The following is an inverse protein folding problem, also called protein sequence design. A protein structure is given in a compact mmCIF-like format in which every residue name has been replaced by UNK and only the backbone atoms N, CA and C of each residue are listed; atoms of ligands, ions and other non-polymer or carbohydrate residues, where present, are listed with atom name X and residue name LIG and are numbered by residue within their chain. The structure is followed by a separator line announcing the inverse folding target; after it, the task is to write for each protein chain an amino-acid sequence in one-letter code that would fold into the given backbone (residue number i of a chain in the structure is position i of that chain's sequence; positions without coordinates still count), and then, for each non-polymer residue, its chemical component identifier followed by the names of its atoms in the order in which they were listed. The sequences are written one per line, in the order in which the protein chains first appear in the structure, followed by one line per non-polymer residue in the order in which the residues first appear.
data_IF_582832702176
#
_entry.id   IF_582832702176
#
_cell.length_a   1.000
_cell.length_b   1.000
_cell.length_c   1.000
_cell.angle_alpha   90.00
_cell.angle_beta   90.00
_cell.angle_gamma   90.00
#
_symmetry.space_group_name_H-M   'P 1'
#
loop_
_entity.id
_entity.type
_entity.pdbx_description
1 polymer ?
#
# COMPACT_ATOMS: atom_id res chain seq x y z
N UNK A 1 -6.56 -10.61 14.16
CA UNK A 1 -5.35 -11.63 14.81
C UNK A 1 -4.06 -11.11 14.23
N UNK A 2 -2.96 -10.57 14.92
CA UNK A 2 -1.72 -10.33 13.58
C UNK A 2 -1.17 -11.60 13.92
N UNK A 3 -0.06 -11.40 12.47
CA UNK A 3 0.93 -12.52 12.09
C UNK A 3 1.68 -12.90 13.55
N UNK A 4 1.97 -13.76 13.90
CA UNK A 4 3.17 -14.07 14.85
C UNK A 4 4.13 -15.18 14.40
N UNK A 5 5.65 -14.55 14.15
CA UNK A 5 6.46 -15.21 13.45
C UNK A 5 7.05 -16.52 15.12
N UNK A 6 7.30 -17.77 13.83
CA UNK A 6 7.41 -18.69 15.06
C UNK A 6 9.30 -18.52 14.70
N UNK A 7 9.80 -17.73 14.03
CA UNK A 7 11.47 -17.83 14.54
C UNK A 7 11.38 -17.23 15.50
N UNK A 8 12.28 -17.32 16.60
CA UNK A 8 12.63 -16.22 17.57
C UNK A 8 13.92 -16.03 17.51
N UNK A 9 14.15 -14.63 17.88
CA UNK A 9 15.42 -13.94 17.89
C UNK A 9 16.60 -14.81 18.70
N UNK A 10 16.05 -15.48 19.56
CA UNK A 10 17.59 -16.23 19.97
C UNK A 10 17.29 -17.28 19.66
N UNK A 11 16.95 -17.78 18.48
CA UNK A 11 17.28 -19.11 17.94
C UNK A 11 18.21 -18.61 16.77
N UNK A 12 18.48 -17.20 16.41
CA UNK A 12 19.25 -16.95 15.06
C UNK A 12 20.20 -17.24 15.43
N UNK A 13 21.19 -17.41 16.35
CA UNK A 13 22.71 -17.63 16.50
C UNK A 13 23.24 -18.58 15.58
N UNK A 14 22.18 -19.86 16.29
CA UNK A 14 22.51 -21.25 16.00
C UNK A 14 21.94 -21.47 14.46
N UNK A 15 21.19 -20.77 13.84
CA UNK A 15 21.25 -21.31 12.53
C UNK A 15 22.01 -21.10 11.34
N UNK A 16 21.94 -22.06 10.09
CA UNK A 16 22.44 -21.86 9.45
C UNK A 16 21.63 -21.43 8.30
N UNK A 17 21.93 -20.62 7.61
CA UNK A 17 21.80 -20.09 6.17
C UNK A 17 20.78 -20.99 5.91
N UNK A 18 20.89 -22.32 5.44
CA UNK A 18 20.06 -23.27 4.91
C UNK A 18 19.00 -24.09 5.43
N UNK A 19 18.98 -23.66 7.01
CA UNK A 19 17.79 -24.11 7.69
C UNK A 19 16.94 -22.07 7.84
N UNK A 20 17.72 -21.68 7.71
CA UNK A 20 16.45 -20.45 7.96
C UNK A 20 15.87 -20.09 7.07
N UNK A 21 16.36 -20.59 5.42
CA UNK A 21 15.46 -20.31 4.28
C UNK A 21 14.24 -21.23 3.73
N UNK A 22 14.38 -22.33 4.92
CA UNK A 22 13.27 -23.35 4.93
C UNK A 22 12.13 -22.66 6.28
N UNK A 23 12.45 -21.92 7.06
CA UNK A 23 11.99 -21.58 7.99
C UNK A 23 10.68 -20.09 7.93
N UNK A 24 11.84 -19.48 6.74
CA UNK A 24 11.86 -17.84 5.88
C UNK A 24 10.47 -18.67 4.89
N UNK A 25 10.50 -19.28 4.13
CA UNK A 25 10.02 -20.08 3.28
C UNK A 25 8.29 -20.33 4.32
N UNK A 26 8.29 -21.00 4.79
CA UNK A 26 7.13 -21.27 5.74
C UNK A 26 6.67 -20.00 6.29
N UNK A 27 7.16 -19.08 6.87
CA UNK A 27 7.08 -17.62 7.52
C UNK A 27 6.17 -17.08 6.31
N UNK A 28 6.41 -17.12 5.57
CA UNK A 28 6.00 -16.20 4.22
C UNK A 28 4.72 -16.91 3.86
N UNK A 29 4.59 -17.87 3.96
CA UNK A 29 3.22 -18.60 3.08
C UNK A 29 2.18 -18.54 3.97
N UNK A 30 2.82 -18.57 5.57
CA UNK A 30 1.79 -18.28 6.65
C UNK A 30 1.37 -16.67 7.14
N UNK A 31 2.59 -15.90 6.95
CA UNK A 31 2.24 -14.68 6.73
C UNK A 31 1.33 -13.95 5.75
N UNK A 32 1.36 -14.79 4.43
CA UNK A 32 0.42 -14.46 3.38
C UNK A 32 -1.15 -14.50 3.46
N UNK A 33 -1.10 -14.95 4.54
CA UNK A 33 -2.75 -15.54 4.84
C UNK A 33 -3.19 -14.42 5.27
N UNK A 34 -2.65 -13.08 6.15
CA UNK A 34 -2.82 -12.16 6.51
C UNK A 34 -2.26 -11.01 5.83
N UNK A 35 -2.32 -10.54 4.84
CA UNK A 35 -2.18 -9.84 3.72
C UNK A 35 -0.73 -8.86 4.14
N UNK A 36 -0.98 -8.47 5.17
CA UNK A 36 0.22 -8.00 5.88
C UNK A 36 0.98 -8.38 7.22
N UNK A 37 2.36 -8.13 7.01
CA UNK A 37 2.62 -7.65 8.67
C UNK A 37 4.13 -7.04 8.74
N UNK A 38 4.56 -6.78 9.75
CA UNK A 38 6.23 -6.23 9.59
C UNK A 38 7.29 -7.04 9.54
N UNK A 39 8.34 -6.29 8.98
CA UNK A 39 9.54 -6.76 8.95
C UNK A 39 10.36 -6.14 9.51
N UNK A 40 11.40 -6.47 9.89
CA UNK A 40 13.18 -6.32 10.36
C UNK A 40 13.72 -7.15 9.31
N UNK A 41 14.68 -6.36 8.64
CA UNK A 41 15.84 -6.89 7.81
C UNK A 41 17.12 -6.44 8.06
N UNK A 42 17.61 -7.94 7.77
CA UNK A 42 19.68 -7.03 7.94
C UNK A 42 20.08 -7.77 6.94
N UNK A 43 20.72 -6.68 5.89
CA UNK A 43 21.28 -7.47 4.69
C UNK A 43 22.29 -8.15 4.79
N UNK A 44 23.21 -7.88 5.38
CA UNK A 44 24.78 -8.66 5.85
C UNK A 44 24.55 -9.68 7.31
N UNK A 45 23.83 -10.41 7.11
CA UNK A 45 23.76 -11.29 8.70
C UNK A 45 24.22 -12.43 8.05
N UNK A 46 25.46 -12.57 9.23
CA UNK A 46 26.43 -13.97 9.16
C UNK A 46 25.73 -14.80 10.26
N UNK A 47 25.59 -15.98 9.39
CA UNK A 47 24.93 -17.07 9.81
C UNK A 47 25.58 -18.12 10.89
N UNK A 48 25.22 -18.80 11.11
CA UNK A 48 26.14 -20.11 11.83
C UNK A 48 27.08 -20.76 10.96
N UNK A 49 27.08 -21.14 9.98
CA UNK A 49 27.19 -21.59 9.08
C UNK A 49 28.24 -20.71 8.29
N UNK A 50 28.72 -19.13 8.47
CA UNK A 50 29.90 -18.64 8.04
C UNK A 50 29.38 -17.74 7.20
N UNK A 51 27.81 -18.18 6.25
CA UNK A 51 27.92 -17.91 5.13
C UNK A 51 27.03 -16.01 5.67
N UNK A 52 27.40 -15.20 4.68
CA UNK A 52 26.52 -14.08 4.68
C UNK A 52 25.49 -13.69 3.80
N UNK A 53 24.35 -13.45 4.48
CA UNK A 53 23.23 -13.86 3.92
C UNK A 53 22.35 -12.68 4.08
N UNK A 54 21.07 -12.31 3.49
CA UNK A 54 20.03 -11.55 3.85
C UNK A 54 19.04 -11.95 5.14
N UNK A 55 18.97 -11.55 5.97
CA UNK A 55 17.92 -12.00 7.12
C UNK A 55 16.65 -11.30 7.23
N UNK A 56 15.76 -11.65 7.40
CA UNK A 56 14.34 -11.52 7.41
C UNK A 56 13.73 -12.00 8.35
N UNK A 57 12.71 -11.40 9.10
CA UNK A 57 12.32 -11.41 10.46
C UNK A 57 10.54 -11.08 10.39
N UNK A 58 9.78 -11.36 9.85
CA UNK A 58 8.25 -11.40 9.86
C UNK A 58 7.63 -11.41 11.20
N UNK A 59 6.63 -10.49 11.64
CA UNK A 59 6.03 -10.55 12.78
C UNK A 59 5.34 -8.67 13.12
N UNK A 60 4.42 -8.96 14.09
CA UNK A 60 3.88 -7.71 14.62
C UNK A 60 5.31 -6.78 15.01
N UNK A 61 5.26 -5.47 14.70
CA UNK A 61 6.21 -4.30 15.30
C UNK A 61 6.33 -4.09 16.50
N UNK A 62 6.06 -5.42 17.80
CA UNK A 62 6.45 -4.85 18.67
C UNK A 62 7.15 -5.93 20.25
N UNK A 63 7.43 -5.97 21.50
CA UNK A 63 7.60 -7.30 21.60
C UNK A 63 9.57 -7.60 21.90
N UNK A 64 9.33 -8.77 21.44
CA UNK A 64 10.76 -9.19 20.83
C UNK A 64 11.67 -8.97 19.68
N UNK A 65 10.70 -8.68 18.70
CA UNK A 65 10.90 -8.41 17.45
C UNK A 65 11.26 -6.99 17.42
N UNK A 66 10.50 -5.75 18.08
CA UNK A 66 11.21 -4.91 18.00
C UNK A 66 11.97 -4.31 18.91
N UNK A 67 12.12 -4.97 20.17
CA UNK A 67 13.61 -4.93 21.27
C UNK A 67 14.61 -5.32 20.03
N UNK A 68 14.81 -6.45 18.98
CA UNK A 68 15.56 -6.87 18.49
C UNK A 68 16.10 -5.65 17.30
N UNK A 69 14.82 -5.12 16.69
CA UNK A 69 15.56 -3.63 16.12
C UNK A 69 16.02 -2.87 16.75
N UNK A 70 15.69 -2.90 17.75
CA UNK A 70 16.04 -1.19 18.89
C UNK A 70 17.80 -1.66 18.97
N UNK A 71 17.98 -2.90 19.27
CA UNK A 71 19.15 -3.49 19.50
C UNK A 71 20.51 -3.38 18.30
N UNK A 72 19.56 -3.78 17.04
CA UNK A 72 20.92 -3.73 15.64
C UNK A 72 20.80 -2.23 15.41
N UNK A 73 19.50 -1.64 15.79
CA UNK A 73 19.62 -0.05 15.45
C UNK A 73 20.67 0.95 16.20
N UNK A 74 20.95 -0.17 17.70
CA UNK A 74 22.55 0.51 17.63
C UNK A 74 23.87 0.22 17.73
N UNK A 75 23.91 -1.46 17.51
CA UNK A 75 25.06 -2.50 17.39
C UNK A 75 25.34 -2.40 16.22
N UNK A 76 24.59 -2.06 14.80
CA UNK A 76 24.68 -2.08 13.58
C UNK A 76 24.63 -0.18 12.74
N UNK A 77 25.16 0.74 13.53
CA UNK A 77 24.54 1.75 13.55
C UNK A 77 25.61 1.85 12.26
N UNK A 78 26.36 1.66 11.68
CA UNK A 78 27.77 2.09 10.89
C UNK A 78 27.51 1.30 9.83
N UNK A 79 27.42 -0.16 10.22
CA UNK A 79 27.53 -0.90 8.87
C UNK A 79 26.45 -0.91 7.81
N UNK A 80 25.15 -0.03 8.03
CA UNK A 80 24.00 0.23 7.12
C UNK A 80 23.35 -0.66 6.65
N UNK A 81 23.29 -1.93 7.24
CA UNK A 81 22.71 -3.15 6.70
C UNK A 81 21.17 -3.30 6.70
N UNK A 82 20.49 -2.57 8.17
CA UNK A 82 19.37 -2.98 9.19
C UNK A 82 18.45 -1.95 9.17
N UNK A 83 17.30 -2.50 8.67
CA UNK A 83 15.92 -1.70 8.48
C UNK A 83 14.67 -3.02 8.66
N UNK A 84 13.51 -1.73 9.31
CA UNK A 84 12.50 -2.36 9.31
C UNK A 84 11.69 -1.67 8.50
N UNK A 85 9.75 -2.22 8.65
CA UNK A 85 8.72 -1.71 7.91
C UNK A 85 7.80 -2.53 7.80
N UNK A 86 7.25 -2.39 6.04
CA UNK A 86 5.99 -3.49 6.23
C UNK A 86 5.79 -4.12 4.76
N UNK A 87 5.87 -5.89 5.04
CA UNK A 87 6.09 -6.76 4.36
C UNK A 87 4.07 -6.73 3.77
N UNK A 88 3.75 -6.86 2.48
CA UNK A 88 2.58 -6.93 1.94
C UNK A 88 2.42 -8.10 1.03
N UNK A 89 2.02 -8.72 1.00
CA UNK A 89 1.15 -10.43 0.48
C UNK A 89 -0.07 -10.24 -0.62
N UNK A 90 0.59 -10.64 -1.69
CA UNK A 90 -0.94 -10.22 -2.72
C UNK A 90 -1.10 -11.96 -3.57
N UNK A 91 -2.10 -12.22 -3.78
CA UNK A 91 -2.09 -13.22 -4.59
C UNK A 91 -3.29 -12.91 -5.40
N UNK A 92 -2.41 -12.70 -6.81
CA UNK A 92 -3.15 -12.42 -7.95
C UNK A 92 -3.87 -13.77 -8.72
N UNK A 93 -4.72 -14.03 -9.01
CA UNK A 93 -5.47 -14.91 -9.36
C UNK A 93 -4.97 -14.75 -10.94
N UNK A 94 -4.39 -16.68 -11.07
CA UNK A 94 -3.68 -16.78 -12.57
C UNK A 94 -1.93 -16.45 -12.24
N UNK A 95 -1.72 -15.46 -11.59
CA UNK A 95 -0.05 -15.38 -11.53
C UNK A 95 0.90 -15.74 -10.41
N UNK A 96 2.29 -15.75 -10.19
CA UNK A 96 2.91 -15.71 -9.13
C UNK A 96 2.67 -14.91 -8.08
N UNK A 97 2.14 -15.57 -6.75
CA UNK A 97 1.87 -14.36 -5.89
C UNK A 97 3.23 -14.04 -4.89
N UNK A 98 2.67 -12.59 -5.09
CA UNK A 98 4.11 -11.71 -4.88
C UNK A 98 4.06 -11.04 -3.69
N UNK A 99 5.43 -10.79 -2.86
CA UNK A 99 5.90 -9.77 -1.67
C UNK A 99 6.35 -8.77 -1.91
N UNK A 100 5.68 -7.37 -1.23
CA UNK A 100 6.75 -6.27 -1.50
C UNK A 100 7.10 -5.86 0.38
N UNK A 101 8.13 -5.34 0.03
CA UNK A 101 8.80 -4.72 1.67
C UNK A 101 8.71 -3.28 0.66
N UNK A 102 8.07 -2.52 1.83
CA UNK A 102 8.39 -1.18 2.03
C UNK A 102 9.60 -1.34 3.76
N UNK A 103 10.59 -0.21 3.61
CA UNK A 103 11.78 -0.10 4.58
C UNK A 103 11.21 1.37 5.13
N UNK A 104 10.51 1.53 6.15
CA UNK A 104 10.38 3.00 6.69
C UNK A 104 11.40 3.37 7.66
N UNK A 105 11.89 2.55 8.54
CA UNK A 105 12.87 3.24 8.96
C UNK A 105 14.32 2.01 9.07
N UNK A 106 15.57 2.80 9.32
CA UNK A 106 16.89 2.30 9.12
C UNK A 106 17.52 2.55 7.92
N UNK A 107 19.13 2.00 8.37
CA UNK A 107 19.61 1.99 7.04
C UNK A 107 20.04 1.30 6.17
N UNK A 108 19.51 0.01 6.06
CA UNK A 108 19.03 -0.87 4.97
C UNK A 108 19.25 -0.74 3.91
N UNK A 109 19.57 -0.93 2.40
CA UNK A 109 19.47 -0.06 1.43
C UNK A 109 18.38 -1.50 0.27
N UNK A 110 17.93 -1.18 -0.01
CA UNK A 110 17.01 -2.39 -0.94
C UNK A 110 17.61 -2.79 -1.98
N UNK A 111 18.63 -2.09 -2.29
CA UNK A 111 19.71 -2.90 -3.49
C UNK A 111 20.54 -3.83 -2.73
N UNK A 112 20.96 -3.80 -1.74
CA UNK A 112 22.08 -4.52 -0.86
C UNK A 112 21.23 -5.58 -0.44
N UNK A 113 20.00 -5.58 0.10
CA UNK A 113 18.71 -6.37 0.77
C UNK A 113 19.10 -7.39 -0.55
N UNK A 114 18.15 -6.89 -1.82
CA UNK A 114 18.09 -7.87 -2.98
C UNK A 114 18.99 -8.61 -3.15
N UNK A 115 20.39 -8.05 -3.55
CA UNK A 115 21.69 -8.08 -3.32
C UNK A 115 21.72 -9.83 -2.69
N UNK A 116 22.47 -9.63 -1.45
CA UNK A 116 22.69 -10.76 -0.51
C UNK A 116 21.53 -11.71 -0.45
N UNK A 117 20.23 -11.13 -1.06
CA UNK A 117 18.90 -12.20 -0.17
C UNK A 117 18.44 -12.76 -1.62
N UNK A 118 19.27 -12.36 -2.69
CA UNK A 118 19.18 -13.66 -4.10
C UNK A 118 18.76 -14.83 -4.16
N UNK A 119 19.73 -15.61 -3.13
CA UNK A 119 19.09 -17.16 -2.76
C UNK A 119 18.06 -17.18 -1.96
N UNK A 120 17.89 -16.54 -0.90
CA UNK A 120 16.55 -16.57 0.00
C UNK A 120 15.43 -15.73 -0.72
N UNK A 121 15.67 -14.80 -1.66
CA UNK A 121 14.19 -14.41 -2.28
C UNK A 121 13.78 -15.47 -3.54
N UNK A 122 15.03 -15.61 -4.16
CA UNK A 122 14.25 -17.10 -5.28
C UNK A 122 13.89 -18.23 -4.53
N UNK A 123 14.40 -18.11 -3.26
CA UNK A 123 13.54 -19.75 -3.02
C UNK A 123 12.60 -19.64 -1.94
N UNK A 124 11.66 -17.87 -1.86
CA UNK A 124 10.72 -17.65 -1.28
C UNK A 124 9.67 -18.05 -2.14
N UNK A 125 9.64 -18.19 -3.67
CA UNK A 125 8.43 -19.18 -4.87
C UNK A 125 7.75 -17.66 -5.12
N UNK A 126 8.34 -16.26 -4.47
CA UNK A 126 7.00 -15.23 -4.82
C UNK A 126 7.85 -14.34 -5.61
N UNK A 127 7.39 -13.17 -6.57
CA UNK A 127 7.98 -12.07 -6.88
C UNK A 127 8.01 -10.64 -5.74
N UNK A 128 9.04 -10.34 -5.99
CA UNK A 128 9.22 -10.03 -4.47
C UNK A 128 10.18 -8.32 -4.53
N UNK A 129 9.47 -7.64 -4.21
CA UNK A 129 10.17 -6.00 -4.53
C UNK A 129 10.52 -5.55 -3.38
N UNK A 130 11.77 -4.56 -3.20
CA UNK A 130 11.75 -3.99 -2.01
C UNK A 130 12.50 -2.41 -2.38
N UNK A 131 11.85 -1.88 -1.52
CA UNK A 131 11.68 0.06 -1.80
C UNK A 131 11.62 0.24 -0.48
N UNK A 132 12.18 1.75 -0.58
CA UNK A 132 12.46 2.25 0.69
C UNK A 132 11.23 3.50 0.89
N UNK A 133 11.21 4.06 2.23
CA UNK A 133 10.16 4.53 2.50
C UNK A 133 8.83 3.69 2.91
N UNK A 134 7.71 4.86 3.38
CA UNK A 134 6.51 3.99 2.98
C UNK A 134 6.15 4.65 1.90
N UNK A 135 4.69 4.04 1.61
CA UNK A 135 4.03 4.15 -0.09
C UNK A 135 4.10 5.47 -0.27
N UNK A 136 5.14 6.08 -0.76
CA UNK A 136 5.01 7.71 -1.03
C UNK A 136 4.43 7.83 -1.94
N UNK A 137 2.80 8.18 -1.32
CA UNK A 137 2.07 9.05 -1.63
C UNK A 137 2.14 10.36 -1.47
N UNK A 138 1.82 11.38 -2.21
CA UNK A 138 1.87 12.57 -2.26
C UNK A 138 0.70 12.70 -1.32
N UNK A 139 0.84 13.86 -0.18
CA UNK A 139 -0.13 14.13 0.76
C UNK A 139 -1.26 14.66 0.45
N UNK A 140 -1.87 14.07 -0.58
CA UNK A 140 -3.12 14.35 -0.76
C UNK A 140 -4.14 13.80 0.39
N UNK A 141 -5.11 14.56 0.79
CA UNK A 141 -6.06 14.50 1.72
C UNK A 141 -7.48 14.61 0.83
N UNK A 142 -8.72 14.05 0.99
CA UNK A 142 -10.06 13.90 1.18
C UNK A 142 -10.15 15.56 1.90
N UNK A 143 -11.06 16.20 1.34
CA UNK A 143 -11.97 17.47 2.00
C UNK A 143 -12.83 16.88 2.96
N UNK A 144 -12.84 17.34 4.35
CA UNK A 144 -14.16 17.00 5.07
C UNK A 144 -14.91 17.21 4.81
N UNK A 145 -16.07 17.48 3.91
CA UNK A 145 -17.13 17.28 3.20
C UNK A 145 -17.35 16.29 2.95
N UNK A 146 -16.28 15.59 2.32
CA UNK A 146 -16.13 14.60 1.37
C UNK A 146 -16.39 13.08 2.41
N UNK A 147 -15.15 13.38 3.55
CA UNK A 147 -15.11 12.44 4.53
C UNK A 147 -16.63 12.18 5.27
N UNK A 148 -16.87 13.02 5.89
CA UNK A 148 -18.65 13.54 6.50
C UNK A 148 -19.51 12.84 5.14
N UNK A 149 -19.45 12.61 4.16
CA UNK A 149 -20.28 12.39 3.17
C UNK A 149 -20.60 10.90 3.40
N UNK A 150 -18.86 10.40 3.08
CA UNK A 150 -18.60 9.05 3.51
C UNK A 150 -18.68 8.49 4.69
N UNK A 151 -19.40 9.32 5.91
CA UNK A 151 -19.66 8.82 6.88
C UNK A 151 -21.00 8.37 7.18
N UNK A 152 -21.76 9.29 6.75
CA UNK A 152 -23.08 9.04 6.62
C UNK A 152 -23.30 8.32 5.54
N UNK A 153 -22.79 7.91 4.21
CA UNK A 153 -23.46 6.76 3.88
C UNK A 153 -23.18 5.31 4.20
N UNK A 154 -21.93 5.53 5.41
CA UNK A 154 -21.72 4.49 5.52
C UNK A 154 -22.73 3.92 6.84
N UNK A 155 -22.89 5.03 7.36
CA UNK A 155 -23.70 4.68 9.05
C UNK A 155 -24.97 4.55 8.28
N UNK A 156 -25.60 4.66 7.34
CA UNK A 156 -26.67 4.23 6.42
C UNK A 156 -26.94 2.88 6.31
N UNK A 157 -25.62 2.13 5.69
CA UNK A 157 -25.70 0.96 5.05
C UNK A 157 -24.74 -0.10 6.17
N UNK A 158 -24.97 0.37 6.90
CA UNK A 158 -23.87 -0.31 8.53
C UNK A 158 -25.21 -1.32 9.22
N UNK A 159 -26.46 -0.38 9.35
CA UNK A 159 -27.62 -1.20 9.59
C UNK A 159 -27.39 -2.76 9.92
N UNK A 160 -27.92 -2.81 8.61
CA UNK A 160 -28.34 -4.28 8.18
C UNK A 160 -26.88 -5.33 8.40
N UNK A 161 -25.88 -4.86 8.53
CA UNK A 161 -24.53 -5.33 8.07
C UNK A 161 -23.70 -5.89 9.30
N UNK A 162 -23.84 -7.83 9.28
CA UNK A 162 -22.48 -8.23 10.60
C UNK A 162 -21.34 -8.12 10.48
N UNK A 163 -20.73 -7.41 11.58
CA UNK A 163 -19.19 -7.10 11.88
C UNK A 163 -18.81 -7.88 10.92
N UNK A 164 -18.71 -9.48 11.24
CA UNK A 164 -17.98 -10.43 11.05
C UNK A 164 -17.71 -10.45 9.29
N UNK A 165 -19.12 -9.99 8.31
CA UNK A 165 -18.83 -9.96 7.05
C UNK A 165 -18.05 -8.65 6.59
N UNK A 166 -18.20 -7.32 7.08
CA UNK A 166 -17.90 -6.03 7.02
C UNK A 166 -16.05 -6.39 6.99
N UNK A 167 -15.66 -7.34 8.34
CA UNK A 167 -14.23 -7.32 8.14
C UNK A 167 -13.47 -8.21 7.12
N UNK A 168 -13.97 -9.63 6.90
CA UNK A 168 -14.10 -10.19 5.59
C UNK A 168 -13.80 -9.57 4.60
N UNK A 169 -14.82 -8.36 3.88
CA UNK A 169 -15.04 -7.71 3.03
C UNK A 169 -14.05 -6.92 2.71
N UNK A 170 -13.47 -5.98 3.96
CA UNK A 170 -12.31 -5.37 4.42
C UNK A 170 -10.82 -5.67 3.72
N UNK A 171 -10.37 -7.27 4.62
CA UNK A 171 -9.90 -7.93 3.93
C UNK A 171 -9.48 -8.27 2.43
N UNK A 172 -10.39 -8.47 2.00
CA UNK A 172 -10.53 -8.38 0.59
C UNK A 172 -9.94 -7.19 0.22
N UNK A 173 -10.52 -6.40 0.03
CA UNK A 173 -10.87 -5.63 -0.27
C UNK A 173 -9.23 -4.25 -0.64
N UNK A 174 -8.68 -4.74 0.97
CA UNK A 174 -7.56 -4.15 1.64
C UNK A 174 -6.12 -4.88 0.30
N UNK A 175 -6.71 -6.51 0.29
CA UNK A 175 -5.71 -6.88 -0.72
C UNK A 175 -5.59 -6.81 -2.23
N UNK A 176 -6.66 -6.53 -2.37
CA UNK A 176 -6.84 -5.91 -4.04
C UNK A 176 -6.32 -4.47 -4.11
N UNK A 177 -6.58 -3.49 -3.35
CA UNK A 177 -5.80 -2.15 -3.29
C UNK A 177 -4.83 -2.24 -3.25
N UNK A 178 -3.84 -3.13 -2.35
CA UNK A 178 -2.36 -3.29 -2.54
C UNK A 178 -1.50 -4.08 -3.05
N UNK A 179 -2.99 -4.78 -4.16
CA UNK A 179 -2.11 -5.73 -5.38
C UNK A 179 -1.98 -4.62 -6.65
N UNK A 180 -3.26 -3.85 -7.13
CA UNK A 180 -4.05 -3.43 -7.87
C UNK A 180 -3.61 -1.81 -8.26
N UNK A 181 -3.99 -1.10 -6.97
CA UNK A 181 -3.82 0.13 -7.16
C UNK A 181 -2.26 1.29 -6.84
N UNK A 182 -2.09 0.04 -5.35
CA UNK A 182 -1.03 0.58 -5.02
C UNK A 182 0.73 0.44 -5.85
N UNK A 183 0.78 -0.06 -6.90
CA UNK A 183 1.72 0.10 -7.66
C UNK A 183 1.70 0.89 -8.62
N UNK A 184 -0.07 1.30 -9.24
CA UNK A 184 -0.26 2.11 -10.35
C UNK A 184 0.67 3.46 -9.64
N UNK A 185 0.05 4.05 -7.88
CA UNK A 185 0.52 5.09 -7.18
C UNK A 185 1.50 5.58 -7.75
N UNK A 186 2.57 4.13 -7.56
CA UNK A 186 4.19 4.24 -7.22
C UNK A 186 4.59 4.37 -8.49
N UNK A 187 4.43 3.77 -9.76
CA UNK A 187 4.73 4.19 -11.12
C UNK A 187 4.01 5.06 -11.73
N UNK A 188 3.35 6.02 -10.78
CA UNK A 188 2.78 7.24 -11.54
C UNK A 188 2.03 6.76 -13.00
N UNK A 189 1.73 5.42 -13.11
CA UNK A 189 1.00 4.88 -14.05
C UNK A 189 -0.36 5.43 -14.80
N UNK A 190 -1.14 5.05 -15.79
CA UNK A 190 -2.57 5.34 -15.65
C UNK A 190 -3.27 4.58 -15.08
N UNK A 191 -4.35 5.37 -14.23
CA UNK A 191 -5.40 4.92 -13.26
C UNK A 191 -5.99 5.08 -13.68
N UNK A 192 -7.42 4.38 -13.54
CA UNK A 192 -8.76 4.09 -13.74
C UNK A 192 -10.21 4.22 -12.79
N UNK A 193 -11.50 4.60 -13.19
CA UNK A 193 -12.29 4.75 -11.95
C UNK A 193 -12.56 3.65 -11.33
N UNK A 194 -12.44 2.28 -11.84
CA UNK A 194 -12.41 0.93 -10.78
C UNK A 194 -11.31 0.88 -9.81
N UNK A 195 -10.47 1.21 -10.05
CA UNK A 195 -8.96 1.28 -8.93
C UNK A 195 -9.53 2.64 -7.95
N UNK A 196 -10.06 3.68 -8.06
CA UNK A 196 -10.31 4.50 -7.11
C UNK A 196 -11.49 3.85 -6.59
N UNK A 197 -12.85 3.33 -7.28
CA UNK A 197 -14.17 2.49 -6.68
C UNK A 197 -13.46 1.62 -5.77
N UNK A 198 -12.36 1.08 -6.05
CA UNK A 198 -11.91 0.06 -5.32
C UNK A 198 -11.32 0.80 -3.54
N UNK A 199 -10.69 1.53 -3.73
CA UNK A 199 -9.57 2.41 -2.95
C UNK A 199 -10.81 2.76 -1.86
N UNK A 200 -12.13 3.92 -2.52
CA UNK A 200 -13.30 4.43 -1.64
C UNK A 200 -14.03 2.89 -0.80
N UNK A 201 -14.18 1.65 -1.71
CA UNK A 201 -14.57 1.06 -0.98
C UNK A 201 -13.63 0.57 0.03
N UNK A 202 -12.92 0.40 -0.16
CA UNK A 202 -12.08 0.49 1.51
C UNK A 202 -11.82 1.02 2.50
N UNK A 203 -12.32 2.43 2.10
CA UNK A 203 -12.31 3.45 3.25
C UNK A 203 -13.58 3.32 3.57
N UNK A 204 -14.71 3.40 2.92
CA UNK A 204 -15.67 2.73 3.29
C UNK A 204 -16.10 1.57 4.44
N UNK A 205 -15.25 0.37 4.48
CA UNK A 205 -15.32 -0.88 5.19
C UNK A 205 -14.64 -0.23 6.23
N UNK A 206 -13.32 1.01 5.93
CA UNK A 206 -12.69 1.07 7.28
C UNK A 206 -13.38 1.69 8.40
N UNK A 207 -13.97 2.91 7.96
CA UNK A 207 -15.52 3.37 8.73
C UNK A 207 -16.45 2.51 9.32
N UNK A 208 -17.09 1.64 8.59
CA UNK A 208 -18.10 0.54 9.20
C UNK A 208 -17.68 -0.43 10.01
N UNK A 209 -16.15 -0.84 10.20
CA UNK A 209 -15.49 -1.61 11.41
C UNK A 209 -15.88 -0.73 12.56
N UNK A 210 -15.04 1.09 12.22
CA UNK A 210 -15.01 1.98 13.42
C UNK A 210 -16.98 1.90 14.09
N UNK A 211 -17.73 1.97 13.45
CA UNK A 211 -18.67 2.39 13.65
C UNK A 211 -19.18 1.16 14.21
N UNK A 212 -19.76 -0.06 13.04
CA UNK A 212 -20.10 -1.27 13.77
C UNK A 212 -19.84 -1.69 15.04
N UNK A 213 -18.23 -1.56 15.69
CA UNK A 213 -17.86 -1.41 16.76
C UNK A 213 -18.70 -1.20 18.38
N UNK A 214 -18.89 0.57 17.85
CA UNK A 214 -20.26 0.67 19.02
C UNK A 214 -21.35 0.25 19.07
N UNK A 215 -22.21 -0.25 17.82
CA UNK A 215 -23.10 -0.85 18.48
C UNK A 215 -23.35 -2.93 18.33
N UNK A 216 -21.97 -3.32 18.56
CA UNK A 216 -22.22 -4.44 19.21
C UNK A 216 -21.60 -4.75 20.47
N UNK A 217 -22.35 -5.80 20.83
CA UNK A 217 -22.19 -6.36 22.47
C UNK A 217 -20.36 -5.87 22.48
N UNK A 218 -20.30 -6.20 23.63
CA UNK A 218 -19.06 -5.73 24.81
C UNK A 218 -18.54 -7.20 24.61
N UNK A 219 -18.62 -7.92 24.61
CA UNK A 219 -18.14 -9.04 24.52
C UNK A 219 -17.89 -9.49 22.79
N UNK A 220 -18.56 -8.72 21.76
CA UNK A 220 -17.80 -8.88 20.94
C UNK A 220 -16.88 -7.74 20.30
N UNK A 221 -17.30 -6.72 21.04
CA UNK A 221 -16.06 -5.70 21.29
C UNK A 221 -14.58 -6.19 21.43
N UNK A 222 -14.88 -6.84 22.83
CA UNK A 222 -13.66 -7.46 23.20
C UNK A 222 -12.80 -8.00 22.05
N UNK A 223 -13.39 -9.10 20.92
CA UNK A 223 -13.60 -9.76 20.18
C UNK A 223 -12.46 -9.15 18.63
N UNK A 224 -13.11 -7.93 18.42
CA UNK A 224 -12.23 -7.49 17.40
C UNK A 224 -11.58 -6.54 17.90
N UNK A 225 -11.59 -6.20 19.34
CA UNK A 225 -10.25 -4.89 19.95
C UNK A 225 -9.39 -4.16 18.86
N UNK A 226 -8.36 -5.32 18.65
CA UNK A 226 -7.26 -5.39 18.37
C UNK A 226 -7.46 -5.00 16.47
N UNK A 227 -8.15 -5.60 15.90
CA UNK A 227 -8.62 -5.49 14.44
C UNK A 227 -9.26 -4.36 14.13
N UNK A 228 -9.87 -3.64 15.25
CA UNK A 228 -10.37 -2.12 15.31
C UNK A 228 -9.22 -1.10 15.08
N UNK A 229 -8.49 -1.47 16.53
CA UNK A 229 -7.33 -0.61 16.63
C UNK A 229 -6.22 -0.40 15.18
N UNK A 230 -5.91 -1.86 14.36
CA UNK A 230 -5.39 -1.61 13.29
C UNK A 230 -5.93 -1.14 11.97
N UNK A 231 -7.41 -1.17 11.82
CA UNK A 231 -8.22 -0.59 11.07
C UNK A 231 -7.76 0.99 10.64
N UNK A 232 -8.06 1.38 12.28
CA UNK A 232 -7.92 3.18 12.37
C UNK A 232 -6.58 3.62 12.17
N UNK A 233 -5.51 2.79 12.80
CA UNK A 233 -4.23 2.71 12.25
C UNK A 233 -3.79 3.08 11.15
N UNK A 234 -4.36 2.23 10.30
CA UNK A 234 -4.17 2.39 8.35
C UNK A 234 -4.99 3.23 8.16
N UNK A 235 -6.30 3.58 8.27
CA UNK A 235 -7.46 5.27 7.96
C UNK A 235 -6.53 6.06 7.15
N UNK A 236 -5.43 6.94 7.92
CA UNK A 236 -5.35 8.01 7.68
C UNK A 236 -4.33 7.77 5.86
N UNK A 237 -3.94 6.51 5.39
CA UNK A 237 -3.05 5.92 4.77
C UNK A 237 -4.42 5.07 3.45
N UNK A 238 -5.31 5.10 3.82
CA UNK A 238 -6.67 5.09 2.80
C UNK A 238 -6.56 5.39 2.61
N UNK A 239 -7.11 7.34 3.03
CA UNK A 239 -7.64 8.36 2.54
C UNK A 239 -6.38 8.94 1.85
N UNK A 240 -5.76 8.94 2.02
CA UNK A 240 -4.84 9.21 0.71
C UNK A 240 -4.46 8.72 -0.13
N UNK A 241 -4.60 7.32 -0.43
CA UNK A 241 -4.70 6.45 -1.84
C UNK A 241 -6.37 6.96 -2.16
N UNK A 242 -7.30 7.59 -1.62
CA UNK A 242 -7.82 7.50 -2.24
C UNK A 242 -8.13 8.91 -2.73
N UNK A 243 -7.39 9.79 -2.05
CA UNK A 243 -7.24 11.21 -2.33
C UNK A 243 -6.10 11.44 -3.40
N UNK A 244 -5.07 10.59 -3.66
CA UNK A 244 -4.03 10.97 -4.84
C UNK A 244 -4.63 10.01 -6.19
N UNK A 245 -5.60 9.13 -6.03
CA UNK A 245 -6.60 8.75 -7.36
C UNK A 245 -7.34 9.47 -7.90
N UNK A 246 -8.29 10.22 -6.93
CA UNK A 246 -9.18 11.11 -7.41
C UNK A 246 -8.39 11.89 -7.92
N UNK A 247 -7.54 12.67 -7.76
CA UNK A 247 -6.18 13.65 -8.62
C UNK A 247 -5.49 13.44 -9.50
N UNK A 248 -4.90 12.11 -9.50
CA UNK A 248 -4.37 11.48 -10.81
C UNK A 248 -5.70 11.19 -12.02
N UNK A 249 -7.19 11.00 -11.52
CA UNK A 249 -8.11 10.87 -12.73
C UNK A 249 -8.71 11.83 -12.86
N UNK A 250 -9.28 13.12 -12.28
CA UNK A 250 -9.23 14.57 -12.47
C UNK A 250 -8.13 15.16 -13.70
N UNK A 251 -6.92 14.36 -13.45
CA UNK A 251 -5.69 14.99 -13.99
C UNK A 251 -5.94 14.06 -15.76
N UNK A 252 -6.15 13.08 -15.76
CA UNK A 252 -6.27 12.35 -16.95
C UNK A 252 -7.44 13.00 -17.73
N UNK A 253 -8.88 13.24 -16.86
CA UNK A 253 -9.84 13.61 -17.76
C UNK A 253 -9.29 14.33 -18.16
N UNK A 254 -9.16 15.88 -17.62
CA UNK A 254 -8.47 17.06 -17.96
C UNK A 254 -8.16 16.98 -19.31
N UNK A 255 -6.64 15.76 -19.19
CA UNK A 255 -5.25 15.70 -20.94
C UNK A 255 -6.08 15.19 -21.55
N UNK A 256 -7.05 14.46 -21.41
CA UNK A 256 -8.29 13.52 -22.53
C UNK A 256 -9.46 14.67 -22.94
N UNK A 257 -9.91 15.51 -22.46
CA UNK A 257 -10.67 16.89 -22.89
C UNK A 257 -9.36 17.54 -23.66
N UNK A 258 -8.27 18.18 -23.36
CA UNK A 258 -7.46 18.85 -23.95
C UNK A 258 -6.89 18.43 -25.14
N UNK A 259 -6.54 16.67 -25.62
CA UNK A 259 -5.90 16.39 -26.34
C UNK A 259 -7.32 16.14 -27.37
N UNK A 260 -8.76 16.18 -27.23
CA UNK A 260 -9.83 16.32 -28.36
C UNK A 260 -10.28 17.55 -28.64
N UNK A 261 -10.42 18.54 -27.55
CA UNK A 261 -10.28 19.76 -28.22
C UNK A 261 -8.83 20.05 -28.87
N UNK A 262 -7.33 20.05 -28.73
CA UNK A 262 -6.47 19.79 -29.77
C UNK A 262 -6.94 19.66 -31.42
N UNK A 263 -7.52 18.12 -31.12
CA UNK A 263 -7.75 17.11 -32.49
C UNK A 263 -8.53 18.03 -32.87
N UNK A 264 -9.60 18.93 -32.34
CA UNK A 264 -10.74 19.00 -32.88
C UNK A 264 -10.20 20.60 -33.81
N UNK A 265 -9.55 21.28 -33.17
CA UNK A 265 -8.68 22.17 -33.82
C UNK A 265 -8.16 22.09 -34.96
N UNK A 266 -7.13 21.14 -34.96
CA UNK A 266 -5.93 20.45 -35.97
C UNK A 266 -6.83 20.00 -37.08
N UNK A 267 -7.89 19.26 -36.93
CA UNK A 267 -8.81 18.69 -37.83
C UNK A 267 -10.04 19.79 -38.66
N UNK A 268 -10.11 20.47 -38.03
CA UNK A 268 -11.16 21.65 -38.60
C UNK A 268 -10.24 22.97 -38.98
N UNK A 269 -8.93 23.09 -39.00
CA UNK A 269 -8.02 23.87 -39.71
C UNK A 269 -7.36 23.21 -40.78
N UNK A 270 -7.55 21.63 -41.03
CA UNK A 270 -7.22 21.16 -42.15
C UNK A 270 -8.54 21.29 -43.16
N UNK A 271 -9.37 21.27 -42.49
CA UNK A 271 -10.92 20.53 -43.75
C UNK A 271 -11.53 22.08 -43.76
N UNK A 272 -11.44 23.52 -43.39
CA UNK A 272 -12.09 24.64 -43.50
C UNK A 272 -11.30 25.94 -42.61
N UNK A 273 -11.39 27.21 -42.76
CA UNK A 273 -11.09 27.91 -42.38
C UNK A 273 -11.96 28.03 -41.08
N UNK A 274 -12.00 27.98 -39.91
CA UNK A 274 -12.92 28.63 -38.87
C UNK A 274 -13.17 30.02 -38.67
N UNK A 275 -14.50 30.56 -38.44
CA UNK A 275 -14.93 31.86 -38.09
C UNK A 275 -14.17 32.61 -36.84
N UNK A 276 -14.12 33.37 -37.43
CA UNK A 276 -12.96 33.99 -35.95
C UNK A 276 -13.79 34.04 -34.20
N UNK A 277 -15.00 34.75 -34.15
CA UNK A 277 -15.88 34.17 -33.50
C UNK A 277 -15.48 32.47 -32.55
N UNK A 278 -15.64 31.42 -33.57
CA UNK A 278 -15.49 30.19 -33.33
C UNK A 278 -13.99 29.63 -32.63
N UNK A 279 -13.05 30.22 -33.32
CA UNK A 279 -11.36 30.19 -32.61
C UNK A 279 -11.44 31.02 -31.58
N UNK A 280 -12.57 32.08 -31.28
CA UNK A 280 -12.27 32.68 -29.62
C UNK A 280 -12.78 31.80 -28.80
N UNK A 281 -14.55 31.52 -28.92
CA UNK A 281 -14.51 30.60 -27.86
C UNK A 281 -13.95 29.36 -27.87
N UNK A 282 -13.18 28.76 -28.55
CA UNK A 282 -12.67 27.45 -28.62
C UNK A 282 -10.76 28.15 -27.35
N UNK A 283 -10.22 29.02 -28.25
CA UNK A 283 -9.32 29.36 -26.90
C UNK A 283 -9.47 29.81 -25.82
N UNK A 284 -10.88 30.37 -25.67
CA UNK A 284 -11.28 30.81 -24.37
C UNK A 284 -11.25 29.42 -23.61
N UNK A 285 -11.60 28.36 -24.16
CA UNK A 285 -11.99 27.20 -23.49
C UNK A 285 -10.67 26.29 -22.93
N UNK A 286 -10.07 26.47 -24.08
CA UNK A 286 -8.71 26.16 -23.95
C UNK A 286 -7.94 26.85 -22.62
N UNK A 287 -7.72 27.89 -22.75
CA UNK A 287 -6.94 28.70 -21.87
C UNK A 287 -7.95 28.24 -20.58
N UNK A 288 -9.24 27.91 -20.04
CA UNK A 288 -9.62 28.16 -18.93
C UNK A 288 -9.47 26.43 -18.47
N UNK A 289 -9.13 25.78 -19.40
CA UNK A 289 -8.64 24.24 -19.04
C UNK A 289 -7.28 24.32 -18.90
N UNK A 290 -6.17 25.09 -19.26
CA UNK A 290 -4.86 25.17 -18.90
C UNK A 290 -5.05 25.82 -17.61
N UNK A 291 -5.70 26.67 -17.03
CA UNK A 291 -5.85 27.41 -15.76
C UNK A 291 -6.26 26.13 -14.95
N UNK A 292 -7.43 25.39 -14.97
CA UNK A 292 -7.61 24.31 -14.46
C UNK A 292 -6.53 23.60 -14.25
N UNK A 293 -5.70 22.86 -14.86
CA UNK A 293 -4.78 21.99 -15.06
C UNK A 293 -3.21 22.66 -14.41
N UNK A 294 -3.12 24.00 -14.57
CA UNK A 294 -2.32 24.43 -13.36
C UNK A 294 -3.09 24.33 -12.05
N UNK A 295 -3.79 24.78 -11.91
CA UNK A 295 -4.61 24.14 -10.38
C UNK A 295 -4.71 22.97 -9.53
N UNK A 296 -4.52 22.00 -10.84
CA UNK A 296 -4.57 20.38 -9.96
C UNK A 296 -2.57 20.23 -10.33
N UNK A 297 -2.16 20.72 -10.66
CA UNK A 297 -0.65 20.29 -10.90
C UNK A 297 0.19 20.77 -9.51
N UNK A 298 -0.55 21.66 -9.00
CA UNK A 298 0.19 22.63 -7.75
C UNK A 298 -0.28 22.00 -6.50
#
# INVERSE_FOLDING_TARGET
MAFKSKITVDQLKDLTEVNYIKLAQQEVKRAAKFGETGVVVLSDYQFACGAVSTLMLLGKMSGSLMKFYRQMKTERSKEKDFAKGTCYFSNIDGNQPSMRIALDDGKGKPAKIKKNGKKLLKKLGLAVEIFKGEMNLANETLAQEELDTIEAEVDKENDDQKMALIIKAYKKAFASVVADVVPLLKAKAGVEEQHYQLALKLLRLSKSIQDKQEEISEKQQAKYVDLVAEVKSREPKVIKIVANLKKMLANSTLVGNFKELHEEMSEQTAKRPLSDERRMQIKGRLEALKERLKAVSA
#
